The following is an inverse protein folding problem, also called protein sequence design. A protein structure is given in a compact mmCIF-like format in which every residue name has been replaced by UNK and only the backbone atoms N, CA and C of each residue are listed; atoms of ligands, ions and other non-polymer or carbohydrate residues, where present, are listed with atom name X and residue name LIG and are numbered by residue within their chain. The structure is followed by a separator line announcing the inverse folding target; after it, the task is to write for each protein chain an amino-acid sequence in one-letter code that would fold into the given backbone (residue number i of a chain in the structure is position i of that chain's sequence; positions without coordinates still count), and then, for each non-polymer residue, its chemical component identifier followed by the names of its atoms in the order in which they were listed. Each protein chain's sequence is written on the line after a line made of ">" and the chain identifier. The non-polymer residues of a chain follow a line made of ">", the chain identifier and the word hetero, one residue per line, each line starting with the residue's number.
data_IF_970681192556
#
_entry.id   IF_970681192556
#
_cell.length_a   1.000
_cell.length_b   1.000
_cell.length_c   1.000
_cell.angle_alpha   90.00
_cell.angle_beta   90.00
_cell.angle_gamma   90.00
#
_symmetry.space_group_name_H-M   'P 1'
#
loop_
_entity.id
_entity.type
_entity.pdbx_description
1 polymer ?
#
# COMPACT_ATOMS: atom_id res chain seq x y z
N UNK A 1 14.92 9.07 -4.00
CA UNK A 1 13.68 9.64 -3.18
C UNK A 1 12.61 8.55 -2.63
N UNK A 2 12.26 8.65 -1.60
CA UNK A 2 11.49 7.37 -1.00
C UNK A 2 10.01 7.91 -1.27
N UNK A 3 9.01 6.12 -2.10
CA UNK A 3 7.89 6.15 -2.25
C UNK A 3 7.28 6.34 -0.90
N UNK A 4 6.05 6.71 -0.70
CA UNK A 4 5.36 6.90 0.34
C UNK A 4 4.05 6.63 0.30
N UNK A 5 2.95 5.87 1.82
CA UNK A 5 2.14 5.78 1.80
C UNK A 5 1.20 7.07 0.71
N UNK A 6 1.21 8.35 0.95
CA UNK A 6 0.25 9.37 0.40
C UNK A 6 0.37 8.72 -1.19
N UNK A 7 2.07 8.85 -1.77
CA UNK A 7 1.78 8.94 -3.24
C UNK A 7 1.27 7.78 -3.79
N UNK A 8 1.14 6.68 -3.07
CA UNK A 8 0.91 5.58 -3.42
C UNK A 8 -1.08 5.48 -3.23
N UNK A 9 -1.60 6.15 -2.26
CA UNK A 9 -2.86 6.74 -2.34
C UNK A 9 -3.21 7.49 -3.14
N UNK A 10 -2.25 8.46 -4.00
CA UNK A 10 -2.48 9.49 -4.90
C UNK A 10 -2.99 8.45 -6.02
N UNK A 11 -1.44 7.23 -6.62
CA UNK A 11 -1.64 6.79 -7.64
C UNK A 11 -2.93 6.06 -7.92
N UNK A 12 -3.21 5.29 -6.41
CA UNK A 12 -4.25 4.35 -6.81
C UNK A 12 -5.95 5.08 -6.72
N UNK A 13 -5.96 6.05 -6.30
CA UNK A 13 -6.74 6.84 -6.31
C UNK A 13 -7.71 6.49 -4.80
N UNK A 14 -7.21 5.95 -3.88
CA UNK A 14 -7.70 5.76 -2.42
C UNK A 14 -6.91 6.53 -1.22
N UNK A 15 -7.48 6.58 -0.33
CA UNK A 15 -7.27 6.92 0.50
C UNK A 15 -5.68 6.33 1.39
N UNK A 16 -5.20 7.08 2.45
CA UNK A 16 -3.99 6.92 3.01
C UNK A 16 -4.28 5.35 3.70
N UNK A 17 -5.43 5.53 4.17
CA UNK A 17 -6.07 4.40 5.37
C UNK A 17 -5.98 3.10 4.62
N UNK A 18 -6.52 2.98 3.41
CA UNK A 18 -6.96 2.04 2.32
C UNK A 18 -5.25 1.53 2.28
N UNK A 19 -4.50 2.23 1.93
CA UNK A 19 -3.18 1.91 1.14
C UNK A 19 -2.42 1.17 2.65
N UNK A 20 -2.80 1.45 4.03
CA UNK A 20 -1.86 0.90 4.87
C UNK A 20 -2.41 -0.15 5.33
N UNK A 21 -3.66 -0.49 5.04
CA UNK A 21 -4.39 -1.75 5.64
C UNK A 21 -4.21 -2.71 4.19
N UNK A 22 -4.65 -2.31 3.44
CA UNK A 22 -3.67 -3.26 1.95
C UNK A 22 -2.35 -3.44 2.91
N UNK A 23 -1.40 -2.70 2.60
CA UNK A 23 0.04 -3.14 2.75
C UNK A 23 -0.01 -3.75 4.51
N UNK A 24 -0.62 -3.79 5.07
CA UNK A 24 -0.19 -4.58 6.27
C UNK A 24 -1.19 -5.32 6.49
N UNK A 25 -2.23 -5.24 5.40
CA UNK A 25 -3.52 -6.86 5.94
C UNK A 25 -4.13 -6.44 7.01
N UNK A 26 -4.51 -5.30 7.20
CA UNK A 26 -4.99 -4.83 8.50
C UNK A 26 -6.77 -4.50 8.23
N UNK A 27 -7.33 -5.22 8.58
CA UNK A 27 -8.65 -4.46 9.27
C UNK A 27 -9.82 -5.71 7.27
N UNK A 28 -10.86 -4.56 7.33
CA UNK A 28 -11.39 -5.46 6.08
C UNK A 28 -11.03 -4.64 5.21
N UNK A 29 -10.51 -5.42 3.89
CA UNK A 29 -10.50 -4.43 2.57
C UNK A 29 -10.18 -5.38 1.60
N UNK A 30 -11.02 -4.68 0.50
CA UNK A 30 -11.73 -5.63 -0.83
C UNK A 30 -10.01 -6.10 -1.15
N UNK A 31 -10.20 -7.37 -1.43
CA UNK A 31 -8.90 -8.08 -2.10
C UNK A 31 -8.36 -7.57 -3.25
N UNK A 32 -9.09 -7.18 -4.13
CA UNK A 32 -8.81 -6.62 -5.25
C UNK A 32 -8.28 -5.48 -5.51
N UNK A 33 -8.54 -5.20 -4.40
CA UNK A 33 -8.09 -3.51 -3.91
C UNK A 33 -6.64 -3.42 -3.53
N UNK A 34 -6.79 -4.87 -2.62
CA UNK A 34 -5.32 -4.67 -1.48
C UNK A 34 -4.14 -5.14 -2.54
N UNK A 35 -4.81 -5.94 -3.61
CA UNK A 35 -3.95 -6.64 -4.64
C UNK A 35 -3.71 -5.65 -5.10
N UNK A 36 -3.97 -4.41 -6.42
CA UNK A 36 -3.72 -3.60 -6.98
C UNK A 36 -2.50 -2.49 -6.12
N UNK A 37 -3.22 -2.20 -5.18
CA UNK A 37 -2.35 -1.57 -4.14
C UNK A 37 -0.93 -1.95 -3.90
N UNK A 38 -0.84 -3.41 -3.70
CA UNK A 38 0.24 -3.67 -3.22
C UNK A 38 0.91 -3.69 -4.86
N UNK A 39 0.66 -4.28 -5.59
CA UNK A 39 1.68 -4.26 -7.41
C UNK A 39 1.34 -3.08 -7.77
N UNK A 40 0.99 -1.91 -7.06
CA UNK A 40 1.34 -0.64 -7.50
C UNK A 40 2.51 0.06 -6.52
N UNK A 41 2.83 -0.60 -5.36
CA UNK A 41 3.60 -0.41 -4.51
C UNK A 41 4.87 -0.46 -4.92
N UNK A 42 4.77 -1.55 -5.46
CA UNK A 42 5.68 -2.90 -5.84
C UNK A 42 6.51 -2.01 -7.05
N UNK A 43 5.74 -1.50 -7.97
CA UNK A 43 6.20 -0.85 -9.39
C UNK A 43 6.79 0.74 -9.07
N UNK A 44 6.03 1.13 -7.86
CA UNK A 44 6.24 2.48 -7.50
C UNK A 44 7.91 2.32 -6.91
N UNK A 45 8.63 1.31 -6.50
CA UNK A 45 9.53 0.99 -5.69
C UNK A 45 9.16 1.39 -3.90
N UNK A 46 8.26 1.17 -3.65
CA UNK A 46 8.00 1.01 -2.65
C UNK A 46 7.94 -0.14 -1.53
N UNK A 47 9.56 0.49 -0.59
CA UNK A 47 9.72 -0.79 0.22
C UNK A 47 9.13 -1.40 1.49
N UNK A 48 8.58 -1.63 2.18
CA UNK A 48 7.73 -2.02 3.42
C UNK A 48 8.72 -2.52 4.50
N UNK A 49 8.88 -1.83 5.38
CA UNK A 49 9.81 -1.92 6.29
C UNK A 49 9.32 -2.96 7.37
N UNK A 50 9.71 -4.44 7.04
CA UNK A 50 9.48 -5.12 8.13
C UNK A 50 10.07 -5.66 8.87
N UNK A 51 9.25 -5.47 10.22
CA UNK A 51 10.09 -5.60 11.08
C UNK A 51 10.06 -7.26 11.33
N UNK A 52 11.66 -7.57 11.59
CA UNK A 52 12.04 -8.77 11.97
C UNK A 52 11.87 -8.69 13.83
N UNK A 53 11.47 -10.20 13.77
CA UNK A 53 11.84 -10.65 15.51
C UNK A 53 11.71 -11.70 15.60
#
# INVERSE_FOLDING_TARGET
>A
MAVTIQQIAEQAGVSRGTVDRALNHRGRINPEVAERICRLADEMGYVQKERKH
#
